data_IF_150617430471
#
_entry.id   IF_150617430471
#
_cell.length_a   1.000
_cell.length_b   1.000
_cell.length_c   1.000
_cell.angle_alpha   90.00
_cell.angle_beta   90.00
_cell.angle_gamma   90.00
#
_symmetry.space_group_name_H-M   'P 1'
#
loop_
_entity.id
_entity.type
_entity.pdbx_description
1 polymer ?
#
# COMPACT_ATOMS: atom_id res chain seq x y z
N UNK A 1 -46.63 -58.92 -24.52
CA UNK A 1 -46.71 -59.08 -25.89
C UNK A 1 -47.52 -57.86 -26.53
N UNK A 2 -48.05 -57.22 -27.29
CA UNK A 2 -46.34 -57.15 -28.80
C UNK A 2 -45.79 -55.77 -28.93
N UNK A 3 -45.03 -55.34 -29.17
CA UNK A 3 -44.18 -54.90 -30.51
C UNK A 3 -45.15 -54.22 -31.48
N UNK A 4 -44.65 -52.59 -32.04
CA UNK A 4 -44.55 -52.51 -33.13
C UNK A 4 -43.88 -51.06 -33.53
N UNK A 5 -42.64 -51.55 -33.47
CA UNK A 5 -42.18 -51.12 -35.25
C UNK A 5 -42.32 -49.67 -35.77
N UNK A 6 -40.95 -48.92 -35.69
CA UNK A 6 -40.56 -47.86 -37.01
C UNK A 6 -41.68 -48.07 -38.01
N UNK A 7 -41.34 -46.56 -38.67
CA UNK A 7 -40.29 -46.37 -40.06
C UNK A 7 -40.16 -45.00 -39.99
N UNK A 8 -38.42 -44.98 -40.58
CA UNK A 8 -38.28 -43.53 -41.19
C UNK A 8 -38.70 -42.99 -42.69
N UNK A 9 -38.62 -42.03 -42.88
CA UNK A 9 -38.01 -41.88 -44.26
C UNK A 9 -37.08 -41.47 -44.78
N UNK A 10 -36.37 -41.86 -45.80
CA UNK A 10 -35.75 -40.93 -47.01
C UNK A 10 -35.81 -40.25 -47.38
N UNK A 11 -34.47 -39.09 -47.32
CA UNK A 11 -33.93 -38.86 -48.16
C UNK A 11 -34.13 -37.35 -49.34
N UNK A 12 -33.17 -36.58 -49.26
CA UNK A 12 -33.54 -35.45 -50.24
C UNK A 12 -31.75 -35.13 -50.43
N UNK A 13 -31.48 -35.35 -51.18
CA UNK A 13 -29.74 -34.85 -52.13
C UNK A 13 -29.63 -33.40 -52.26
N UNK A 14 -29.12 -32.49 -51.76
CA UNK A 14 -29.10 -31.15 -52.27
C UNK A 14 -28.07 -30.58 -52.21
N UNK A 15 -27.23 -30.56 -53.00
CA UNK A 15 -25.95 -30.26 -53.89
C UNK A 15 -25.75 -28.15 -53.15
N UNK A 16 -24.90 -28.01 -52.20
CA UNK A 16 -24.83 -27.17 -51.91
C UNK A 16 -22.99 -26.64 -52.18
N UNK A 17 -22.76 -25.94 -53.26
CA UNK A 17 -21.47 -25.23 -53.42
C UNK A 17 -20.63 -24.80 -52.38
N UNK A 18 -19.41 -25.62 -52.62
CA UNK A 18 -18.38 -24.80 -51.74
C UNK A 18 -17.57 -23.78 -52.06
N UNK A 19 -18.04 -22.66 -51.38
CA UNK A 19 -17.21 -20.90 -51.50
C UNK A 19 -16.45 -21.61 -50.19
N UNK A 20 -15.17 -21.18 -51.05
CA UNK A 20 -13.76 -21.34 -49.72
C UNK A 20 -13.59 -20.23 -49.79
N UNK A 21 -14.03 -19.59 -48.20
CA UNK A 21 -13.45 -18.17 -47.89
C UNK A 21 -11.80 -18.60 -47.32
N UNK A 22 -11.12 -18.43 -48.19
CA UNK A 22 -9.64 -17.97 -47.90
C UNK A 22 -9.59 -16.77 -46.96
N UNK A 23 -9.38 -17.65 -45.78
CA UNK A 23 -9.20 -17.05 -44.36
C UNK A 23 -7.38 -15.97 -44.78
N UNK A 24 -7.34 -15.43 -45.12
CA UNK A 24 -6.50 -14.09 -45.31
C UNK A 24 -5.80 -13.97 -43.40
N UNK A 25 -5.25 -14.80 -43.08
CA UNK A 25 -4.23 -14.53 -41.85
C UNK A 25 -3.12 -13.33 -42.26
N UNK A 26 -3.98 -12.67 -41.80
CA UNK A 26 -2.66 -11.07 -41.78
C UNK A 26 -1.88 -11.54 -40.48
N UNK A 27 -1.34 -11.74 -40.56
CA UNK A 27 -0.37 -11.73 -38.80
C UNK A 27 0.38 -10.45 -39.06
N UNK A 28 -0.47 -9.28 -38.35
CA UNK A 28 -0.01 -8.42 -37.84
C UNK A 28 1.39 -8.62 -36.80
N UNK A 29 2.38 -8.75 -38.04
CA UNK A 29 3.96 -8.57 -37.30
C UNK A 29 3.87 -7.23 -35.99
N UNK A 30 3.54 -7.78 -35.16
CA UNK A 30 3.68 -6.56 -33.73
C UNK A 30 5.14 -6.56 -33.94
N UNK A 31 5.59 -4.89 -33.85
CA UNK A 31 7.53 -5.05 -33.76
C UNK A 31 7.29 -5.86 -32.09
N UNK A 32 8.00 -6.48 -32.42
CA UNK A 32 8.67 -7.30 -31.27
C UNK A 32 9.58 -6.67 -30.36
N UNK A 33 8.82 -5.61 -28.98
CA UNK A 33 8.93 -5.18 -28.27
C UNK A 33 10.51 -5.34 -28.10
N UNK A 34 11.86 -5.11 -27.91
CA UNK A 34 12.67 -4.94 -27.12
C UNK A 34 12.77 -5.53 -25.85
N UNK A 35 12.74 -6.87 -25.30
CA UNK A 35 12.49 -6.95 -24.00
C UNK A 35 14.00 -6.81 -23.58
N UNK A 36 14.45 -5.98 -22.34
CA UNK A 36 14.99 -5.55 -22.19
C UNK A 36 15.38 -6.75 -20.99
N UNK A 37 16.60 -6.87 -20.93
CA UNK A 37 17.37 -7.91 -20.03
C UNK A 37 18.09 -7.92 -18.83
N UNK A 38 17.66 -6.45 -18.60
CA UNK A 38 17.76 -5.81 -17.50
C UNK A 38 19.26 -4.46 -17.28
N UNK A 39 20.01 -4.55 -16.34
CA UNK A 39 20.96 -3.87 -16.40
C UNK A 39 22.05 -4.40 -15.35
N UNK A 40 23.49 -4.00 -15.77
CA UNK A 40 24.71 -4.46 -15.00
C UNK A 40 25.49 -3.76 -15.00
N UNK A 41 25.97 -2.97 -13.47
CA UNK A 41 26.28 -2.14 -13.40
C UNK A 41 26.02 -0.62 -14.31
N UNK A 42 27.19 -0.13 -15.10
CA UNK A 42 27.06 1.18 -16.00
C UNK A 42 26.61 0.64 -17.32
N UNK A 43 25.75 -0.19 -17.13
CA UNK A 43 25.40 -1.28 -18.61
C UNK A 43 24.21 -1.62 -18.54
N UNK A 44 22.99 -0.98 -19.74
CA UNK A 44 22.28 -1.92 -20.02
C UNK A 44 22.23 -3.05 -20.82
N UNK A 45 21.65 -4.29 -20.04
CA UNK A 45 21.78 -5.61 -20.46
C UNK A 45 20.90 -6.15 -22.22
N UNK A 46 21.37 -6.01 -23.01
CA UNK A 46 20.42 -6.52 -24.23
C UNK A 46 20.58 -7.62 -24.51
N UNK A 47 19.26 -8.70 -25.27
CA UNK A 47 19.40 -9.56 -25.29
C UNK A 47 19.12 -9.78 -26.89
N UNK A 48 20.56 -10.08 -27.69
CA UNK A 48 20.39 -10.30 -28.73
C UNK A 48 19.26 -11.24 -29.91
N UNK A 49 18.68 -10.51 -30.53
CA UNK A 49 17.42 -11.27 -31.24
C UNK A 49 18.13 -11.42 -32.78
N UNK A 50 17.47 -12.18 -33.45
CA UNK A 50 17.50 -12.76 -35.14
C UNK A 50 17.60 -11.67 -35.90
N UNK A 51 18.62 -11.03 -36.75
CA UNK A 51 18.91 -10.18 -37.07
C UNK A 51 19.49 -8.98 -36.58
N UNK A 52 19.55 -9.02 -35.44
CA UNK A 52 20.93 -8.02 -35.00
C UNK A 52 22.00 -7.74 -35.10
N UNK A 53 22.90 -7.05 -35.24
CA UNK A 53 24.17 -6.89 -35.69
C UNK A 53 24.41 -5.00 -34.51
N UNK A 54 25.65 -4.95 -34.04
CA UNK A 54 26.18 -4.18 -33.40
C UNK A 54 26.19 -2.76 -33.91
N UNK A 55 26.04 -2.52 -35.41
CA UNK A 55 26.00 -1.65 -36.14
C UNK A 55 24.45 -0.98 -35.83
N UNK A 56 23.02 -2.12 -35.84
CA UNK A 56 22.05 -1.94 -35.79
C UNK A 56 21.62 -1.32 -34.01
N UNK A 57 22.47 -2.04 -33.04
CA UNK A 57 22.19 -1.82 -31.86
C UNK A 57 22.82 -0.52 -31.41
N UNK A 58 24.25 -0.03 -32.35
CA UNK A 58 25.06 1.15 -31.55
C UNK A 58 23.25 1.95 -32.40
N UNK A 59 23.21 1.93 -33.48
CA UNK A 59 22.40 3.08 -34.15
C UNK A 59 20.90 3.18 -33.31
N UNK A 60 20.29 2.05 -33.30
CA UNK A 60 19.21 1.87 -32.04
C UNK A 60 19.08 2.75 -30.47
N UNK A 61 20.21 2.40 -29.79
CA UNK A 61 20.28 2.74 -28.14
C UNK A 61 21.42 3.73 -28.40
N UNK A 62 21.77 3.94 -29.33
CA UNK A 62 23.44 5.40 -28.74
C UNK A 62 22.93 6.66 -29.99
N UNK A 63 21.68 6.05 -30.66
CA UNK A 63 21.68 6.79 -31.88
C UNK A 63 22.94 7.77 -32.30
N UNK A 64 24.18 6.45 -32.16
CA UNK A 64 25.33 6.75 -33.08
C UNK A 64 25.92 5.41 -33.92
N UNK A 65 25.71 5.27 -35.08
CA UNK A 65 26.19 4.11 -35.74
C UNK A 65 27.33 3.37 -35.43
N UNK A 66 28.51 4.54 -35.62
CA UNK A 66 29.69 4.53 -35.48
C UNK A 66 30.24 3.84 -34.04
N UNK A 67 29.56 3.97 -33.12
CA UNK A 67 29.24 3.47 -31.75
C UNK A 67 29.47 2.07 -31.38
N UNK A 68 28.97 1.40 -32.70
CA UNK A 68 29.60 -0.29 -32.85
C UNK A 68 30.81 -0.90 -32.22
N UNK A 69 32.20 0.06 -32.19
CA UNK A 69 33.46 -0.35 -32.11
C UNK A 69 33.06 -0.29 -30.54
N UNK A 70 32.81 0.59 -30.44
CA UNK A 70 32.90 0.53 -28.61
C UNK A 70 32.07 -0.61 -28.40
N UNK A 71 30.69 -0.92 -28.41
CA UNK A 71 30.18 -2.40 -28.62
C UNK A 71 31.02 -3.50 -28.63
N UNK A 72 31.62 -2.93 -29.69
CA UNK A 72 32.42 -4.63 -29.94
C UNK A 72 33.80 -4.90 -29.02
N UNK A 73 34.65 -3.83 -28.48
CA UNK A 73 35.82 -3.84 -27.69
C UNK A 73 35.12 -4.49 -26.28
N UNK A 74 34.27 -3.18 -26.34
CA UNK A 74 33.72 -3.77 -24.19
C UNK A 74 33.38 -5.25 -24.04
N UNK A 75 31.96 -5.51 -25.53
CA UNK A 75 31.60 -7.17 -25.08
C UNK A 75 32.71 -8.24 -25.58
N UNK A 76 33.87 -8.03 -26.17
CA UNK A 76 34.93 -8.66 -26.97
C UNK A 76 34.16 -9.50 -28.31
N UNK A 77 33.77 -8.91 -28.71
CA UNK A 77 32.49 -9.73 -30.05
C UNK A 77 33.63 -9.49 -30.95
N UNK A 78 34.28 -10.83 -31.84
CA UNK A 78 35.48 -11.22 -32.87
C UNK A 78 34.44 -10.72 -34.10
N UNK A 79 33.11 -10.61 -34.37
CA UNK A 79 32.33 -10.74 -35.56
C UNK A 79 31.22 -9.81 -35.25
N UNK A 80 31.68 -8.42 -35.84
CA UNK A 80 30.30 -7.37 -35.87
C UNK A 80 29.07 -7.69 -36.15
N UNK A 81 29.17 -8.17 -37.26
CA UNK A 81 28.12 -8.53 -37.92
C UNK A 81 27.24 -9.97 -37.89
N UNK A 82 28.20 -10.77 -36.93
CA UNK A 82 27.28 -12.28 -36.08
C UNK A 82 27.44 -11.83 -35.07
N UNK A 83 26.02 -12.05 -34.58
CA UNK A 83 25.53 -11.70 -32.96
C UNK A 83 24.46 -12.99 -32.63
N UNK A 84 24.89 -13.98 -31.69
CA UNK A 84 24.21 -14.72 -31.89
C UNK A 84 23.03 -15.02 -31.02
N UNK A 85 21.54 -15.21 -31.76
CA UNK A 85 20.52 -14.91 -31.27
C UNK A 85 20.63 -15.21 -29.80
N UNK A 86 20.17 -14.61 -28.48
CA UNK A 86 19.75 -14.85 -27.16
C UNK A 86 21.01 -14.70 -26.23
N UNK A 87 22.30 -14.20 -26.65
CA UNK A 87 23.63 -14.02 -26.09
C UNK A 87 23.36 -12.31 -25.60
N UNK A 88 24.18 -11.98 -24.73
CA UNK A 88 23.96 -10.71 -23.93
C UNK A 88 25.45 -9.63 -24.66
N UNK A 89 24.34 -8.27 -24.79
CA UNK A 89 25.29 -7.01 -25.29
C UNK A 89 25.02 -6.27 -24.52
N UNK A 90 26.12 -5.73 -23.88
CA UNK A 90 26.30 -4.88 -22.56
C UNK A 90 26.63 -3.14 -23.75
N UNK A 91 25.91 -2.51 -23.07
CA UNK A 91 25.68 -1.22 -23.68
C UNK A 91 25.64 -0.28 -22.42
N UNK A 92 26.75 0.71 -22.65
CA UNK A 92 26.83 1.85 -21.61
C UNK A 92 25.76 3.10 -21.59
N UNK A 93 25.18 3.25 -20.40
CA UNK A 93 24.52 4.07 -20.00
C UNK A 93 24.46 5.66 -20.01
N UNK A 94 26.08 5.62 -20.15
CA UNK A 94 26.18 7.14 -20.46
C UNK A 94 26.82 7.44 -22.13
N UNK A 95 26.29 6.64 -22.85
CA UNK A 95 25.99 6.83 -24.30
C UNK A 95 24.62 6.28 -24.72
N UNK A 96 23.34 6.15 -24.05
CA UNK A 96 22.26 5.87 -24.17
C UNK A 96 21.80 7.79 -24.50
N UNK A 97 20.85 7.96 -24.72
CA UNK A 97 20.59 9.24 -24.66
C UNK A 97 19.37 9.09 -23.75
N UNK A 98 18.97 10.77 -22.53
CA UNK A 98 18.25 10.32 -21.75
C UNK A 98 17.32 11.00 -22.35
N UNK A 99 15.61 10.78 -21.81
CA UNK A 99 14.58 11.52 -22.03
C UNK A 99 14.22 11.95 -20.67
N UNK A 100 13.31 13.40 -20.91
CA UNK A 100 12.28 13.47 -19.98
C UNK A 100 11.43 12.29 -19.48
N UNK A 101 10.83 11.82 -18.24
CA UNK A 101 10.45 11.32 -17.74
C UNK A 101 9.21 11.68 -16.48
N UNK A 102 8.14 11.46 -16.33
CA UNK A 102 7.12 11.72 -15.05
C UNK A 102 7.41 10.72 -13.83
N UNK A 103 7.08 11.29 -12.82
CA UNK A 103 6.63 10.28 -11.79
C UNK A 103 5.29 10.49 -11.78
N UNK A 104 4.25 9.42 -11.88
CA UNK A 104 2.49 9.34 -11.52
C UNK A 104 2.75 9.11 -10.19
N UNK A 105 1.94 9.73 -9.30
CA UNK A 105 1.03 10.02 -8.06
C UNK A 105 0.00 9.19 -8.39
N UNK A 106 0.06 7.83 -7.57
CA UNK A 106 -1.00 7.18 -7.21
C UNK A 106 -1.49 7.27 -6.40
N UNK A 107 -1.14 7.21 -5.23
CA UNK A 107 -1.81 8.27 -3.76
C UNK A 107 -1.34 9.34 -3.64
N UNK A 108 -2.29 10.39 -2.88
CA UNK A 108 -1.79 11.46 -1.97
C UNK A 108 -2.89 11.54 -1.17
N UNK A 109 -2.46 12.33 0.29
CA UNK A 109 -2.91 12.93 1.19
C UNK A 109 -2.11 13.86 2.07
N UNK A 110 -2.78 14.88 2.24
CA UNK A 110 -1.82 15.87 2.89
C UNK A 110 -0.21 16.11 2.48
N UNK A 111 -0.61 16.40 1.06
CA UNK A 111 0.50 16.50 0.45
C UNK A 111 0.53 17.34 -0.78
N UNK A 112 1.99 18.47 -0.68
CA UNK A 112 1.79 19.43 -1.84
C UNK A 112 3.12 19.74 -2.56
N UNK A 113 3.30 20.39 -3.19
CA UNK A 113 4.30 20.71 -4.11
C UNK A 113 5.31 21.80 -3.55
N UNK A 114 5.98 22.42 -4.01
CA UNK A 114 6.92 23.62 -3.27
C UNK A 114 6.54 25.06 -3.75
N UNK A 115 5.08 24.95 -4.49
CA UNK A 115 4.67 26.10 -4.65
C UNK A 115 2.97 25.95 -3.44
N UNK A 116 3.05 24.84 -2.95
CA UNK A 116 1.75 24.85 -1.74
C UNK A 116 0.76 24.18 -2.59
N UNK A 117 0.94 23.89 -3.56
CA UNK A 117 0.20 23.29 -4.38
C UNK A 117 -0.50 21.68 -4.03
N UNK A 118 -1.92 21.24 -3.32
CA UNK A 118 -1.70 20.17 -3.32
C UNK A 118 -1.43 19.50 -4.45
N UNK A 119 -1.25 18.11 -4.06
CA UNK A 119 -0.79 17.16 -5.11
C UNK A 119 -2.06 16.34 -4.86
N UNK A 120 -1.99 15.31 -6.26
CA UNK A 120 -3.39 14.34 -6.08
C UNK A 120 -3.28 13.37 -6.83
N UNK A 121 -3.75 12.21 -6.84
CA UNK A 121 -3.43 11.03 -7.81
C UNK A 121 -4.22 11.68 -9.07
N UNK A 122 -3.21 10.59 -9.71
CA UNK A 122 -3.38 10.95 -11.49
C UNK A 122 -2.14 11.92 -11.85
N UNK A 123 -1.68 13.11 -10.82
CA UNK A 123 -1.14 13.94 -11.47
C UNK A 123 0.63 13.42 -11.62
N UNK A 124 1.17 14.09 -12.72
CA UNK A 124 2.12 13.49 -13.02
C UNK A 124 3.66 14.93 -12.75
N UNK A 125 4.75 14.47 -12.00
CA UNK A 125 5.40 15.30 -11.60
C UNK A 125 6.89 15.25 -12.23
N UNK A 126 7.48 15.95 -12.33
CA UNK A 126 8.48 15.98 -13.60
C UNK A 126 9.60 16.21 -12.50
N UNK A 127 11.52 16.84 -12.80
CA UNK A 127 12.44 16.79 -12.32
C UNK A 127 12.16 18.45 -11.70
N UNK A 128 12.95 18.55 -10.66
CA UNK A 128 13.04 19.47 -9.86
C UNK A 128 11.63 19.51 -8.73
N UNK A 129 10.63 18.96 -8.87
CA UNK A 129 9.74 18.72 -8.28
C UNK A 129 9.89 18.87 -6.82
N UNK A 130 9.93 19.58 -6.19
CA UNK A 130 9.63 19.53 -4.44
C UNK A 130 8.26 18.85 -4.01
N UNK A 131 8.42 17.58 -3.15
CA UNK A 131 6.77 17.33 -2.06
C UNK A 131 7.47 17.22 -0.95
N UNK A 132 6.16 18.19 -0.34
CA UNK A 132 6.04 18.32 1.52
C UNK A 132 4.86 17.27 1.77
N UNK A 133 5.03 16.03 2.56
CA UNK A 133 4.21 15.76 3.55
C UNK A 133 3.64 16.74 4.68
N UNK A 134 2.66 16.85 5.37
CA UNK A 134 1.98 16.99 6.23
C UNK A 134 2.51 16.13 7.15
N UNK A 135 1.73 16.65 8.40
CA UNK A 135 2.19 15.81 9.68
C UNK A 135 1.38 14.47 9.81
N UNK A 136 0.04 14.49 8.97
CA UNK A 136 -0.64 13.02 8.63
C UNK A 136 -0.45 12.69 7.49
N UNK A 137 0.13 13.48 6.39
CA UNK A 137 -0.19 13.08 4.59
C UNK A 137 1.40 12.03 4.49
N UNK A 138 0.40 11.51 2.81
CA UNK A 138 1.59 10.65 2.58
C UNK A 138 1.23 10.95 0.65
N UNK A 139 2.77 10.03 -0.23
CA UNK A 139 2.12 10.79 -0.88
C UNK A 139 3.26 9.52 -1.59
N UNK A 140 2.48 8.38 -2.70
CA UNK A 140 2.79 7.45 -3.14
C UNK A 140 3.24 7.50 -5.06
N UNK A 141 4.41 7.74 -5.37
CA UNK A 141 4.97 7.96 -6.56
C UNK A 141 5.30 6.12 -7.35
N UNK A 142 5.02 6.07 -8.53
CA UNK A 142 5.31 5.03 -9.72
C UNK A 142 5.96 5.28 -10.48
N UNK A 143 6.55 4.56 -11.22
CA UNK A 143 7.87 5.20 -12.56
C UNK A 143 7.57 3.84 -13.55
N UNK A 144 7.64 4.21 -14.51
CA UNK A 144 7.91 3.61 -15.81
C UNK A 144 8.12 2.40 -15.94
N UNK A 145 9.09 1.83 -14.87
CA UNK A 145 9.66 0.36 -14.54
C UNK A 145 9.12 -0.35 -13.73
N UNK A 146 7.84 0.35 -12.87
CA UNK A 146 7.18 -0.53 -12.37
C UNK A 146 7.68 0.02 -10.77
N UNK A 147 9.04 0.72 -10.84
CA UNK A 147 9.41 0.97 -9.40
C UNK A 147 8.59 2.19 -8.54
N UNK A 148 8.26 2.09 -7.31
CA UNK A 148 7.40 3.11 -6.20
C UNK A 148 7.92 3.26 -5.33
N UNK A 149 7.90 4.58 -5.15
CA UNK A 149 8.55 5.53 -3.81
C UNK A 149 7.22 5.54 -2.96
N UNK A 150 7.25 5.81 -1.68
CA UNK A 150 6.18 6.11 -0.55
C UNK A 150 7.27 6.95 0.42
N UNK A 151 6.36 8.61 0.34
CA UNK A 151 7.16 9.51 1.05
C UNK A 151 6.11 9.65 2.30
N UNK A 152 6.44 8.84 3.78
CA UNK A 152 5.35 9.04 4.49
C UNK A 152 5.44 10.80 4.92
N UNK A 153 4.08 10.79 6.43
CA UNK A 153 4.31 11.72 7.02
C UNK A 153 5.49 12.69 7.57
N UNK A 154 5.49 14.17 7.39
CA UNK A 154 7.07 14.98 7.68
C UNK A 154 7.68 14.96 6.91
N UNK A 155 7.49 14.78 5.53
CA UNK A 155 8.99 14.45 4.97
C UNK A 155 8.95 15.50 4.07
N UNK A 156 10.41 16.07 3.37
CA UNK A 156 10.76 16.84 2.39
C UNK A 156 12.00 16.30 1.04
N UNK A 157 10.86 16.10 0.02
CA UNK A 157 11.52 15.20 -1.04
C UNK A 157 11.80 16.11 -2.22
N UNK A 158 12.51 16.09 -2.61
CA UNK A 158 12.64 17.02 -4.17
C UNK A 158 13.22 15.93 -5.19
N UNK A 159 12.34 15.71 -6.33
CA UNK A 159 12.62 14.80 -7.79
C UNK A 159 14.19 15.29 -8.94
N UNK A 160 15.15 15.00 -7.93
CA UNK A 160 16.30 16.10 -8.29
C UNK A 160 16.92 15.69 -9.92
N UNK A 161 16.28 14.45 -10.59
CA UNK A 161 15.96 13.29 -11.65
C UNK A 161 15.02 12.77 -11.53
N UNK A 162 14.57 12.88 -12.76
CA UNK A 162 13.38 12.33 -13.58
C UNK A 162 13.73 11.58 -14.72
N UNK A 163 13.95 10.77 -14.94
CA UNK A 163 14.51 10.46 -16.88
C UNK A 163 14.45 8.87 -17.00
N UNK A 164 14.01 8.94 -18.57
CA UNK A 164 14.54 7.42 -18.94
C UNK A 164 15.32 7.51 -19.87
N UNK A 165 16.42 6.27 -19.70
CA UNK A 165 17.07 6.04 -20.91
C UNK A 165 16.52 5.60 -22.37
N UNK A 166 16.49 6.15 -23.09
CA UNK A 166 15.62 5.96 -24.28
C UNK A 166 15.72 4.17 -24.80
N UNK A 167 14.33 4.08 -24.96
CA UNK A 167 14.34 2.97 -25.82
C UNK A 167 14.46 1.67 -24.74
N UNK A 168 14.63 1.84 -24.13
CA UNK A 168 15.09 0.89 -23.06
C UNK A 168 14.09 0.66 -21.90
N UNK A 169 13.22 1.25 -21.53
CA UNK A 169 12.05 0.68 -20.60
C UNK A 169 12.95 0.98 -18.99
N UNK A 170 14.38 1.50 -19.15
CA UNK A 170 14.41 1.54 -17.38
C UNK A 170 14.82 3.38 -17.50
N UNK A 171 14.92 3.59 -16.25
CA UNK A 171 14.47 4.99 -15.33
C UNK A 171 16.45 5.41 -15.05
N UNK A 172 16.25 6.75 -14.99
CA UNK A 172 17.31 7.38 -14.66
C UNK A 172 16.76 8.28 -13.80
N UNK A 173 16.67 7.91 -12.26
CA UNK A 173 16.19 8.96 -11.40
C UNK A 173 16.85 9.09 -9.77
N UNK A 174 16.74 10.17 -9.42
CA UNK A 174 17.15 10.73 -8.45
C UNK A 174 16.48 11.29 -7.63
N UNK A 175 16.81 10.85 -6.21
CA UNK A 175 15.55 11.35 -5.15
C UNK A 175 16.67 12.19 -4.21
N UNK A 176 16.26 13.24 -4.08
CA UNK A 176 17.11 14.25 -2.83
C UNK A 176 16.03 14.36 -1.75
N UNK A 177 16.12 13.33 -0.51
CA UNK A 177 15.51 13.68 1.02
C UNK A 177 16.22 14.32 1.94
N UNK A 178 15.41 15.67 2.00
CA UNK A 178 16.21 16.59 3.14
C UNK A 178 15.74 16.41 4.19
N UNK A 179 14.52 16.09 4.28
CA UNK A 179 14.45 15.70 5.78
C UNK A 179 12.91 14.82 5.82
N UNK A 180 12.97 14.02 7.23
CA UNK A 180 11.76 12.62 6.60
C UNK A 180 12.39 11.58 6.29
N UNK A 181 11.50 10.83 5.29
CA UNK A 181 11.64 9.29 5.01
C UNK A 181 11.29 8.85 3.66
N UNK A 182 11.88 7.95 2.68
CA UNK A 182 11.21 7.36 1.78
C UNK A 182 11.34 6.01 1.85
N UNK A 183 10.64 5.14 1.45
CA UNK A 183 10.20 3.87 1.17
C UNK A 183 10.65 3.62 -0.52
N UNK A 184 11.49 2.83 -0.91
CA UNK A 184 11.04 2.48 -2.01
C UNK A 184 11.36 0.94 -2.42
N UNK A 185 10.49 0.67 -3.10
CA UNK A 185 10.48 -0.63 -4.12
C UNK A 185 10.80 -0.92 -5.58
N UNK A 186 12.19 -0.96 -5.92
CA UNK A 186 12.81 -0.05 -7.28
C UNK A 186 12.36 -2.08 -7.84
N UNK A 187 12.20 -1.74 -9.26
CA UNK A 187 11.88 -2.89 -10.24
C UNK A 187 11.56 -4.10 -9.82
N UNK A 188 10.33 -4.11 -9.08
CA UNK A 188 9.87 -5.31 -8.35
C UNK A 188 9.49 -6.37 -9.04
N UNK A 189 9.38 -5.79 -10.54
CA UNK A 189 9.34 -6.96 -11.59
C UNK A 189 10.89 -7.86 -12.55
N UNK A 190 11.70 -7.26 -11.56
CA UNK A 190 13.24 -7.93 -11.59
C UNK A 190 14.02 -7.39 -13.07
N UNK A 191 13.20 -6.65 -14.05
CA UNK A 191 13.51 -6.40 -15.15
C UNK A 191 14.83 -5.17 -15.29
N UNK A 192 15.35 -5.38 -14.25
CA UNK A 192 16.66 -4.38 -14.17
C UNK A 192 15.84 -3.38 -13.65
N UNK A 193 17.28 -2.21 -12.92
CA UNK A 193 17.22 -0.45 -13.01
C UNK A 193 17.81 -0.14 -13.79
N UNK A 194 18.14 1.40 -14.25
CA UNK A 194 18.83 2.17 -15.40
C UNK A 194 19.66 2.00 -14.27
N UNK A 195 19.05 3.77 -13.84
CA UNK A 195 19.89 4.45 -12.24
C UNK A 195 19.24 4.51 -10.97
N UNK A 196 19.26 4.71 -10.24
CA UNK A 196 17.95 4.75 -9.27
C UNK A 196 19.06 5.32 -7.75
N UNK A 197 19.05 6.33 -7.69
CA UNK A 197 19.86 7.11 -6.54
C UNK A 197 18.75 7.71 -5.74
N UNK A 198 19.41 7.89 -4.80
CA UNK A 198 18.42 8.96 -3.30
C UNK A 198 19.80 9.14 -2.40
N UNK A 199 19.78 10.99 -2.48
CA UNK A 199 20.69 11.57 -2.05
C UNK A 199 20.23 11.99 -0.59
N UNK A 200 20.88 12.09 0.83
CA UNK A 200 20.27 12.99 1.92
C UNK A 200 21.83 13.82 2.38
N UNK A 201 21.65 14.97 3.30
CA UNK A 201 22.79 15.86 3.73
C UNK A 201 23.96 14.54 4.22
N UNK A 202 23.95 13.60 4.91
CA UNK A 202 24.89 12.71 5.00
C UNK A 202 25.03 11.40 4.20
N UNK A 203 24.12 11.09 3.50
CA UNK A 203 24.46 9.76 2.33
C UNK A 203 23.88 9.75 0.90
N UNK A 204 24.46 9.05 -0.02
CA UNK A 204 24.70 8.57 -1.30
C UNK A 204 24.25 7.34 -1.17
N UNK A 205 23.13 6.85 -2.15
CA UNK A 205 22.89 5.48 -2.42
C UNK A 205 22.00 4.79 -3.33
N UNK A 206 23.25 4.12 -4.46
CA UNK A 206 23.00 3.48 -5.04
C UNK A 206 22.42 2.21 -5.39
N UNK A 207 20.76 1.78 -6.04
CA UNK A 207 19.94 1.06 -5.39
C UNK A 207 20.21 0.24 -6.79
N UNK A 208 19.75 -1.38 -7.01
CA UNK A 208 19.57 -2.64 -7.78
C UNK A 208 18.77 -3.06 -7.66
N UNK A 209 17.33 -3.05 -7.69
CA UNK A 209 16.37 -4.52 -7.59
C UNK A 209 16.57 -4.75 -5.88
N UNK A 210 15.99 -3.42 -5.21
CA UNK A 210 15.98 -3.48 -3.70
C UNK A 210 14.44 -2.80 -3.03
N UNK A 211 14.18 -3.60 -2.00
CA UNK A 211 13.42 -2.99 -0.96
C UNK A 211 13.96 -2.35 -0.27
N UNK A 212 14.30 -1.14 0.72
CA UNK A 212 14.71 -0.37 1.46
C UNK A 212 14.07 0.83 1.49
N UNK A 213 14.40 1.79 3.08
CA UNK A 213 14.08 2.85 3.42
C UNK A 213 15.74 3.53 4.20
N UNK A 214 15.41 4.97 3.22
CA UNK A 214 16.35 6.06 3.64
C UNK A 214 15.41 7.26 4.34
N UNK A 215 15.82 7.36 5.53
CA UNK A 215 15.55 8.37 6.49
C UNK A 215 16.46 9.74 6.93
N UNK A 216 15.96 11.05 6.74
CA UNK A 216 17.47 12.14 6.79
C UNK A 216 16.44 12.57 8.32
N UNK A 217 17.50 12.94 8.71
CA UNK A 217 17.27 13.60 10.16
C UNK A 217 18.16 14.22 11.35
N UNK A 218 18.20 15.62 10.88
CA UNK A 218 19.25 16.56 12.05
C UNK A 218 20.69 16.53 11.89
N UNK A 219 20.85 16.29 9.89
CA UNK A 219 22.41 16.07 10.20
C UNK A 219 22.95 14.87 9.87
N UNK A 220 22.44 13.72 10.25
CA UNK A 220 22.36 12.01 10.37
C UNK A 220 21.03 11.47 9.44
N UNK A 221 21.40 10.33 8.52
CA UNK A 221 20.82 9.54 7.95
C UNK A 221 21.12 8.10 8.12
N UNK A 222 19.95 7.46 8.01
CA UNK A 222 20.21 5.92 8.25
C UNK A 222 19.20 5.56 6.71
N UNK A 223 19.95 3.75 6.49
CA UNK A 223 19.29 3.61 5.30
C UNK A 223 18.93 2.15 5.83
N UNK A 224 17.07 1.20 5.79
CA UNK A 224 17.77 -0.05 5.94
C UNK A 224 17.46 -0.78 4.97
N UNK A 225 17.95 -1.92 4.71
CA UNK A 225 17.83 -2.72 3.40
C UNK A 225 17.03 -4.01 3.72
N UNK A 226 15.60 -4.22 3.56
CA UNK A 226 14.78 -5.06 3.87
C UNK A 226 15.04 -6.23 2.70
N UNK A 227 15.45 -5.69 1.21
CA UNK A 227 15.49 -7.22 0.29
C UNK A 227 16.53 -6.87 -0.83
N UNK A 228 16.99 -7.54 -1.28
CA UNK A 228 18.38 -7.24 -2.31
C UNK A 228 19.78 -6.47 -1.43
N UNK A 229 20.26 -5.65 -2.40
CA UNK A 229 21.37 -5.31 -1.78
C UNK A 229 21.91 -3.62 -2.95
N UNK A 230 22.37 -2.64 -1.23
CA UNK A 230 22.24 -1.39 -1.87
C UNK A 230 23.98 -0.86 -1.88
N UNK A 231 24.38 -0.10 -2.68
CA UNK A 231 25.52 0.64 -2.68
C UNK A 231 25.92 2.05 -1.95
N UNK A 232 25.99 2.07 -0.69
CA UNK A 232 26.12 3.39 0.67
C UNK A 232 27.26 4.02 0.33
N UNK A 233 27.46 5.71 0.28
CA UNK A 233 28.37 6.40 0.22
C UNK A 233 28.08 7.71 1.18
N UNK A 234 29.28 7.75 2.33
CA UNK A 234 28.85 9.08 3.06
C UNK A 234 30.66 9.58 3.23
N UNK A 235 30.66 10.70 2.52
CA UNK A 235 32.15 11.25 2.68
C UNK A 235 33.21 10.54 2.04
N UNK A 236 34.06 10.15 2.62
CA UNK A 236 35.16 8.87 1.91
C UNK A 236 34.95 7.32 1.78
N UNK A 237 33.86 6.87 3.37
CA UNK A 237 33.58 6.03 2.92
C UNK A 237 32.39 5.37 1.98
N UNK A 238 32.99 4.09 1.67
CA UNK A 238 31.48 3.31 0.76
C UNK A 238 31.50 1.94 1.01
N UNK A 239 30.11 1.38 1.50
CA UNK A 239 30.09 -0.10 1.90
C UNK A 239 28.65 -0.51 1.01
N UNK A 240 29.22 -1.98 0.81
CA UNK A 240 27.60 -2.51 0.10
C UNK A 240 26.80 -3.36 1.46
N UNK A 241 25.50 -2.70 1.55
CA UNK A 241 24.63 -3.03 2.31
C UNK A 241 23.29 -4.21 1.90
N UNK A 242 23.56 -5.09 2.40
CA UNK A 242 22.21 -6.04 2.32
C UNK A 242 21.38 -6.33 3.21
N UNK A 243 20.22 -7.17 2.45
CA UNK A 243 19.05 -7.24 3.45
C UNK A 243 19.27 -7.94 4.39
N UNK A 244 18.23 -7.21 5.75
CA UNK A 244 18.04 -7.39 6.63
C UNK A 244 19.55 -6.59 7.76
N UNK A 245 20.25 -5.63 7.03
CA UNK A 245 21.11 -4.72 7.41
C UNK A 245 20.84 -3.40 7.22
N UNK A 246 21.00 -2.55 7.93
CA UNK A 246 21.36 -0.92 7.85
C UNK A 246 22.78 -0.04 8.17
N UNK A 247 22.35 0.83 7.85
CA UNK A 247 23.61 1.59 8.17
C UNK A 247 22.92 2.83 8.74
N UNK A 248 23.59 3.75 9.62
CA UNK A 248 23.72 4.59 9.94
C UNK A 248 25.15 5.58 9.73
N UNK A 249 24.55 6.93 8.74
CA UNK A 249 26.18 8.11 8.54
C UNK A 249 25.45 9.28 8.84
N UNK A 250 26.90 9.81 9.32
CA UNK A 250 26.88 10.55 10.41
C UNK A 250 28.25 11.56 10.37
N UNK A 251 28.59 12.62 10.40
CA UNK A 251 30.10 13.46 10.45
C UNK A 251 30.43 12.64 9.56
N UNK A 252 29.79 12.02 8.13
CA UNK A 252 30.98 11.27 6.94
C UNK A 252 31.16 10.10 7.17
N UNK A 253 30.97 9.73 8.43
CA UNK A 253 30.85 7.95 9.21
C UNK A 253 30.08 7.14 8.67
N UNK A 254 29.95 5.85 8.53
CA UNK A 254 29.10 4.40 8.06
C UNK A 254 29.17 3.78 9.93
N UNK A 255 27.75 3.66 10.21
CA UNK A 255 28.23 2.61 10.98
C UNK A 255 26.87 1.69 10.32
N UNK A 256 27.24 0.24 10.47
CA UNK A 256 26.20 -0.74 9.94
C UNK A 256 26.16 -1.31 11.18
N UNK A 257 24.92 -1.97 10.96
CA UNK A 257 24.08 -2.63 12.27
C UNK A 257 22.72 -3.96 11.24
N UNK A 258 22.41 -4.96 12.38
CA UNK A 258 21.39 -5.60 11.77
C UNK A 258 20.42 -4.62 12.30
N UNK A 259 19.30 -5.31 11.38
CA UNK A 259 17.79 -4.43 11.73
C UNK A 259 17.38 -4.69 12.76
N UNK A 260 16.73 -4.41 13.30
CA UNK A 260 15.43 -4.74 14.46
C UNK A 260 14.69 -6.14 14.07
N UNK A 261 13.95 -6.87 14.98
CA UNK A 261 13.31 -8.05 14.88
C UNK A 261 11.98 -7.11 14.29
N UNK A 262 11.19 -8.17 13.60
CA UNK A 262 9.47 -7.51 12.97
C UNK A 262 9.05 -7.56 14.78
N UNK A 263 8.15 -6.87 15.21
CA UNK A 263 7.23 -7.32 16.70
C UNK A 263 6.19 -8.12 16.04
N UNK A 264 5.45 -8.90 17.49
CA UNK A 264 4.55 -9.74 17.41
C UNK A 264 3.57 -8.91 17.48
N UNK A 265 2.53 -9.03 16.57
CA UNK A 265 1.24 -8.31 16.65
C UNK A 265 0.56 -9.46 17.85
N UNK A 266 -0.11 -8.74 19.03
CA UNK A 266 -1.41 -8.75 19.97
C UNK A 266 -2.50 -9.46 19.10
N UNK A 267 -3.35 -9.90 19.58
CA UNK A 267 -4.77 -9.83 18.92
C UNK A 267 -5.48 -8.46 17.99
N UNK A 268 -5.50 -8.67 16.75
CA UNK A 268 -6.09 -7.46 16.06
C UNK A 268 -7.30 -7.49 15.81
N UNK A 269 -8.47 -7.13 16.24
CA UNK A 269 -9.69 -7.28 15.81
C UNK A 269 -10.02 -7.56 14.62
N UNK A 270 -10.90 -8.34 13.98
CA UNK A 270 -11.42 -8.44 12.72
C UNK A 270 -12.01 -7.51 12.00
N UNK A 271 -12.91 -6.90 12.77
CA UNK A 271 -13.70 -5.81 13.14
C UNK A 271 -13.19 -5.07 14.00
N UNK A 272 -13.37 -3.57 13.35
CA UNK A 272 -12.98 -2.54 14.44
C UNK A 272 -14.47 -1.43 14.23
N UNK A 273 -14.98 -1.14 15.42
CA UNK A 273 -16.31 -0.44 15.29
C UNK A 273 -16.10 1.30 15.89
N UNK A 274 -15.29 1.41 16.15
CA UNK A 274 -14.78 2.77 16.66
C UNK A 274 -13.46 3.38 15.99
N UNK A 275 -13.95 5.04 15.84
CA UNK A 275 -13.02 5.68 15.00
C UNK A 275 -11.92 5.21 15.20
N UNK A 276 -11.30 5.54 16.46
CA UNK A 276 -9.76 5.31 17.04
C UNK A 276 -9.99 3.82 17.52
N UNK A 277 -8.81 2.85 17.47
CA UNK A 277 -8.25 1.41 18.51
C UNK A 277 -6.74 1.71 18.75
N UNK A 278 -6.43 0.91 19.49
CA UNK A 278 -5.68 1.18 20.03
C UNK A 278 -4.73 -0.69 20.32
N UNK A 279 -4.18 -1.13 18.82
CA UNK A 279 -3.62 -2.27 18.96
C UNK A 279 -2.16 -2.17 19.90
N UNK A 280 -1.60 -3.41 20.40
CA UNK A 280 -0.73 -3.94 20.61
C UNK A 280 -0.02 -4.88 20.70
N UNK A 281 1.70 -4.56 20.68
CA UNK A 281 2.49 -5.87 19.90
C UNK A 281 3.63 -6.10 21.24
N UNK A 282 4.29 -6.89 21.62
CA UNK A 282 5.20 -7.64 22.21
C UNK A 282 6.27 -6.82 22.04
N UNK A 283 6.98 -6.01 23.43
CA UNK A 283 8.62 -5.49 23.03
C UNK A 283 9.48 -6.32 22.56
N UNK A 284 9.93 -5.56 21.57
CA UNK A 284 11.23 -6.18 20.69
C UNK A 284 12.66 -5.62 21.71
N UNK A 285 13.22 -6.66 21.88
CA UNK A 285 14.48 -6.21 22.39
C UNK A 285 15.62 -5.41 21.25
N UNK A 286 15.81 -4.79 22.23
CA UNK A 286 16.58 -3.27 21.37
C UNK A 286 15.80 -1.96 20.78
N UNK A 287 14.75 -2.43 20.54
CA UNK A 287 13.82 -1.24 19.75
C UNK A 287 13.44 -0.20 21.03
N UNK A 288 13.57 0.85 20.25
CA UNK A 288 13.46 2.31 21.41
C UNK A 288 11.91 3.16 20.98
N UNK A 289 11.90 2.52 19.88
CA UNK A 289 10.42 3.03 18.91
C UNK A 289 9.94 2.17 18.18
N UNK A 290 8.58 2.27 17.85
CA UNK A 290 7.87 1.77 16.87
C UNK A 290 7.20 2.22 16.04
N UNK A 291 7.07 2.09 14.55
CA UNK A 291 6.26 2.92 13.59
C UNK A 291 5.03 2.16 13.31
N UNK A 292 3.75 2.71 13.48
CA UNK A 292 2.64 1.84 13.46
C UNK A 292 1.80 2.40 12.34
N UNK A 293 1.46 2.24 11.29
CA UNK A 293 0.66 2.45 10.23
C UNK A 293 -0.70 1.82 9.96
N UNK A 294 -1.43 2.16 9.12
CA UNK A 294 -2.66 1.97 8.70
C UNK A 294 -2.74 2.38 6.98
N UNK A 295 -2.59 1.15 6.37
CA UNK A 295 -3.30 1.24 5.00
C UNK A 295 -4.20 0.78 4.28
N UNK A 296 -4.31 1.27 3.07
CA UNK A 296 -5.48 0.68 2.22
C UNK A 296 -4.79 -0.95 1.54
N UNK A 297 -3.80 -0.85 1.35
CA UNK A 297 -2.96 -1.88 0.69
C UNK A 297 -1.71 -2.39 1.84
N UNK A 298 -1.77 -4.33 1.50
CA UNK A 298 -0.20 -4.77 2.40
C UNK A 298 0.75 -4.15 2.15
N UNK A 299 0.93 -3.32 1.11
CA UNK A 299 2.26 -3.20 0.72
C UNK A 299 2.46 -1.67 1.29
N UNK A 300 1.52 -0.99 1.91
CA UNK A 300 1.46 0.42 2.63
C UNK A 300 1.71 1.60 1.65
N UNK A 301 1.57 1.18 0.48
CA UNK A 301 1.81 2.86 -0.57
C UNK A 301 0.42 3.55 -0.25
N UNK A 302 -0.51 2.96 0.46
CA UNK A 302 -1.65 4.12 0.21
C UNK A 302 -1.85 4.35 2.31
N UNK A 303 -0.99 5.08 2.95
CA UNK A 303 -0.84 5.18 4.16
C UNK A 303 -2.25 6.67 4.47
N UNK A 304 -3.07 5.97 5.47
CA UNK A 304 -3.87 6.63 5.92
C UNK A 304 -3.44 7.40 7.22
N UNK A 305 -3.12 6.31 8.10
CA UNK A 305 -2.67 6.66 9.48
C UNK A 305 -1.28 6.17 9.78
N UNK A 306 -0.32 7.10 10.71
CA UNK A 306 0.85 6.74 10.83
C UNK A 306 1.20 7.42 12.42
N UNK A 307 1.86 6.73 12.89
CA UNK A 307 2.27 6.84 14.28
C UNK A 307 3.83 6.22 14.79
N UNK A 308 4.49 7.50 15.31
CA UNK A 308 5.97 6.86 15.91
C UNK A 308 5.39 6.40 17.34
N UNK A 309 5.72 5.52 18.11
CA UNK A 309 5.40 5.39 19.41
C UNK A 309 6.74 4.73 20.12
N UNK A 310 6.94 5.84 21.12
CA UNK A 310 8.05 4.96 22.35
C UNK A 310 7.46 3.41 22.97
N UNK A 311 6.38 3.28 23.32
CA UNK A 311 5.92 2.05 23.78
C UNK A 311 5.07 1.00 22.50
N UNK A 312 5.17 -0.27 23.43
CA UNK A 312 4.55 -1.26 22.00
C UNK A 312 3.22 -1.43 21.76
N UNK A 313 2.65 0.09 21.61
CA UNK A 313 1.51 0.60 21.17
C UNK A 313 1.02 1.86 20.40
N UNK A 314 0.22 1.80 19.74
CA UNK A 314 -0.28 3.26 18.94
C UNK A 314 -2.19 3.12 19.40
N UNK A 315 -2.43 4.54 18.73
CA UNK A 315 -3.69 5.04 18.32
C UNK A 315 -3.58 5.45 17.71
N UNK A 316 -4.45 4.17 16.73
CA UNK A 316 -4.93 4.56 15.29
C UNK A 316 -6.64 4.87 15.16
N UNK A 317 -6.07 6.36 14.33
CA UNK A 317 -8.02 6.42 14.09
C UNK A 317 -7.97 6.88 12.46
N UNK A 318 -9.69 6.34 11.83
CA UNK A 318 -10.04 6.17 10.09
C UNK A 318 -11.02 6.49 11.00
N UNK A 319 -11.50 7.06 9.81
CA UNK A 319 -12.90 7.78 9.91
C UNK A 319 -14.18 7.27 8.55
N UNK A 320 -13.31 6.29 7.47
CA UNK A 320 -13.74 5.52 6.67
C UNK A 320 -14.33 4.61 6.88
N UNK A 321 -15.44 3.59 6.08
CA UNK A 321 -15.74 2.21 6.51
C UNK A 321 -14.39 1.21 5.06
N UNK A 322 -14.21 0.23 5.47
CA UNK A 322 -13.52 -0.49 4.50
C UNK A 322 -12.23 -1.72 5.10
N UNK A 323 -11.69 -1.65 4.36
CA UNK A 323 -10.76 -3.21 5.09
C UNK A 323 -9.48 -1.91 4.71
N UNK A 324 -8.70 -2.62 5.55
CA UNK A 324 -7.20 -1.83 5.94
C UNK A 324 -6.19 -2.62 6.37
N UNK A 325 -4.84 -2.80 6.08
CA UNK A 325 -3.64 -2.97 6.93
C UNK A 325 -2.90 -2.51 7.77
N UNK A 326 -3.03 -2.85 9.23
CA UNK A 326 -2.19 -3.00 10.31
C UNK A 326 -0.95 -3.10 10.23
N UNK A 327 0.32 -2.46 10.11
CA UNK A 327 1.59 -2.46 10.17
C UNK A 327 2.33 -2.16 11.04
N UNK A 328 3.47 -2.62 11.92
CA UNK A 328 4.26 -2.32 12.58
C UNK A 328 5.18 -2.67 12.08
N UNK A 329 6.16 -1.80 12.71
CA UNK A 329 7.99 -1.97 12.35
C UNK A 329 8.16 -1.99 13.79
N UNK A 330 9.64 -2.36 14.75
CA UNK A 330 10.70 -2.10 15.35
C UNK A 330 11.76 -0.67 15.16
N UNK A 331 12.07 0.41 15.58
CA UNK A 331 13.02 0.87 15.76
C UNK A 331 14.38 1.06 16.44
N UNK A 332 15.57 0.82 16.27
CA UNK A 332 16.69 1.09 17.33
C UNK A 332 17.25 2.16 17.38
N UNK A 333 17.40 1.94 18.36
CA UNK A 333 18.65 3.16 19.14
C UNK A 333 19.33 3.99 17.62
N UNK A 334 20.04 3.71 17.17
CA UNK A 334 20.40 4.09 15.65
C UNK A 334 19.45 4.63 14.68
N UNK A 335 18.31 4.28 14.85
CA UNK A 335 17.02 5.14 13.93
C UNK A 335 16.75 3.85 12.33
N UNK A 336 17.08 2.47 12.46
CA UNK A 336 17.41 1.83 11.56
C UNK A 336 15.68 1.04 11.93
N UNK A 337 15.24 0.74 10.73
CA UNK A 337 13.64 0.53 10.74
C UNK A 337 13.85 -1.22 10.22
N UNK A 338 13.34 -2.39 11.68
CA UNK A 338 12.80 -3.50 10.63
C UNK A 338 12.09 -3.92 9.95
N UNK A 339 12.08 -5.19 9.24
CA UNK A 339 11.10 -5.14 8.70
C UNK A 339 9.21 -5.07 9.32
N UNK A 340 8.42 -4.66 8.53
CA UNK A 340 7.22 -4.71 9.54
C UNK A 340 6.29 -6.25 9.46
N UNK A 341 5.55 -6.48 10.57
CA UNK A 341 4.18 -7.26 10.83
C UNK A 341 3.06 -6.35 10.26
N UNK A 342 2.65 -7.39 9.50
CA UNK A 342 1.23 -6.25 8.57
C UNK A 342 -0.25 -7.72 9.47
N UNK A 343 -1.11 -7.08 9.59
CA UNK A 343 -3.02 -7.97 9.89
C UNK A 343 -3.92 -7.13 8.95
N UNK A 344 -4.63 -7.82 8.46
CA UNK A 344 -5.98 -7.06 8.07
C UNK A 344 -6.81 -6.81 8.87
N UNK A 345 -7.80 -6.05 8.79
CA UNK A 345 -9.02 -5.92 9.36
C UNK A 345 -9.78 -4.82 8.79
N UNK A 346 -10.90 -4.87 9.48
CA UNK A 346 -12.07 -4.15 8.87
C UNK A 346 -12.76 -3.18 9.53
N UNK A 347 -12.97 -1.69 9.70
CA UNK A 347 -13.35 -0.81 9.77
C UNK A 347 -14.88 -0.45 9.37
N UNK A 348 -15.96 -0.54 10.41
CA UNK A 348 -17.17 -0.47 9.99
C UNK A 348 -17.68 0.20 11.15
N UNK A 349 -17.90 1.60 10.83
CA UNK A 349 -18.59 2.63 11.39
C UNK A 349 -20.04 2.97 11.17
N UNK A 350 -20.67 2.85 9.77
CA UNK A 350 -21.85 2.67 9.76
C UNK A 350 -22.66 1.48 9.17
N UNK A 351 -24.25 1.55 8.91
CA UNK A 351 -24.49 2.67 9.41
C UNK A 351 -24.16 3.25 11.03
N UNK A 352 -24.60 4.74 11.14
CA UNK A 352 -24.08 5.15 12.39
C UNK A 352 -25.09 4.49 13.99
N UNK A 353 -24.19 4.50 14.74
CA UNK A 353 -25.42 4.06 16.28
C UNK A 353 -26.15 5.29 16.37
N UNK A 354 -27.56 4.90 16.60
CA UNK A 354 -28.63 5.90 17.30
C UNK A 354 -27.91 6.43 18.24
N UNK A 355 -28.72 7.96 17.95
CA UNK A 355 -29.28 9.03 19.25
C UNK A 355 -29.96 8.30 20.79
N UNK A 356 -29.38 7.60 21.68
CA UNK A 356 -30.60 6.93 23.11
C UNK A 356 -31.16 8.47 23.37
N UNK A 357 -32.51 8.54 23.50
CA UNK A 357 -33.65 9.27 24.03
C UNK A 357 -33.85 8.98 25.19
N UNK A 358 -34.50 7.72 25.51
CA UNK A 358 -34.77 6.58 27.01
C UNK A 358 -35.17 5.64 26.70
N UNK A 359 -34.50 4.68 28.12
CA UNK A 359 -34.11 5.46 29.26
C UNK A 359 -32.67 6.39 29.35
N UNK A 360 -32.80 7.92 29.99
CA UNK A 360 -31.92 8.63 30.00
C UNK A 360 -31.27 8.12 31.31
N UNK A 361 -29.67 8.44 31.04
CA UNK A 361 -28.97 8.10 32.55
C UNK A 361 -28.95 8.98 33.91
N UNK A 362 -29.24 7.90 34.75
CA UNK A 362 -29.61 8.14 36.40
C UNK A 362 -30.80 8.51 36.41
N UNK A 363 -31.46 8.36 35.53
CA UNK A 363 -33.30 8.69 35.91
C UNK A 363 -33.92 7.30 36.31
N UNK A 364 -34.75 7.44 37.39
CA UNK A 364 -35.98 6.17 37.22
C UNK A 364 -36.97 6.12 36.39
N UNK A 365 -37.05 5.24 35.81
CA UNK A 365 -38.28 4.14 35.51
C UNK A 365 -39.21 3.34 35.72
N UNK A 366 -40.36 2.99 35.31
CA UNK A 366 -41.05 2.38 35.60
C UNK A 366 -41.27 0.36 35.53
N UNK A 367 -40.67 0.07 36.18
CA UNK A 367 -40.14 -1.39 36.03
C UNK A 367 -41.36 -2.46 35.25
N UNK A 368 -42.15 -2.58 35.06
CA UNK A 368 -43.40 -3.42 34.22
C UNK A 368 -43.00 -3.05 32.99
N UNK A 369 -43.15 -1.49 32.45
CA UNK A 369 -42.96 -1.16 31.36
C UNK A 369 -42.16 0.24 31.11
N UNK A 370 -41.06 -0.54 30.89
CA UNK A 370 -40.13 0.32 30.38
C UNK A 370 -39.54 0.86 29.05
N UNK A 371 -39.75 1.58 28.60
CA UNK A 371 -39.94 2.36 26.79
C UNK A 371 -38.11 2.64 26.55
N UNK A 372 -37.80 2.11 26.29
CA UNK A 372 -37.03 2.14 25.15
C UNK A 372 -37.03 3.22 23.88
N UNK A 373 -36.40 4.28 23.56
CA UNK A 373 -36.62 4.64 22.06
C UNK A 373 -35.46 5.54 22.20
N UNK A 374 -35.29 6.00 20.48
CA UNK A 374 -33.67 6.97 20.07
C UNK A 374 -34.30 6.95 19.16
N UNK A 375 -33.29 7.69 18.30
CA UNK A 375 -33.37 8.79 17.10
C UNK A 375 -33.57 7.65 15.42
N UNK A 376 -33.95 8.23 14.81
CA UNK A 376 -33.88 7.05 13.39
C UNK A 376 -32.52 7.59 12.55
N UNK A 377 -31.81 6.43 12.17
CA UNK A 377 -30.73 6.80 11.38
C UNK A 377 -30.88 6.46 9.87
N UNK A 378 -30.73 7.24 8.58
CA UNK A 378 -31.09 7.03 7.78
C UNK A 378 -30.68 5.89 6.69
N UNK A 379 -29.90 5.36 7.29
CA UNK A 379 -28.87 4.07 6.60
C UNK A 379 -29.57 2.77 7.17
N UNK A 380 -30.29 3.11 8.51
CA UNK A 380 -30.52 2.12 9.13
C UNK A 380 -32.02 1.31 8.93
N UNK A 381 -32.13 -0.16 8.06
CA UNK A 381 -33.31 -0.74 7.91
C UNK A 381 -34.34 -1.28 9.43
N UNK A 382 -33.03 -1.71 10.40
CA UNK A 382 -33.17 -2.68 11.46
C UNK A 382 -32.64 -1.98 12.78
N UNK A 383 -33.00 -2.53 13.82
CA UNK A 383 -32.09 -1.80 15.36
C UNK A 383 -32.15 -3.14 16.01
N UNK A 384 -30.62 -3.30 16.61
CA UNK A 384 -30.42 -4.23 17.22
C UNK A 384 -30.93 -3.31 18.76
N UNK A 385 -31.43 -3.77 20.40
CA UNK A 385 -31.58 -3.17 21.11
C UNK A 385 -31.02 -4.80 22.13
N UNK A 386 -30.17 -3.93 23.54
CA UNK A 386 -29.68 -4.83 24.58
C UNK A 386 -29.58 -4.03 25.88
N UNK A 387 -30.58 -4.92 26.82
CA UNK A 387 -30.57 -4.23 28.09
C UNK A 387 -29.78 -5.57 29.30
N UNK A 388 -29.43 -5.06 29.71
CA UNK A 388 -28.03 -6.20 30.73
C UNK A 388 -28.05 -5.49 31.93
N UNK A 389 -27.90 -6.09 33.38
CA UNK A 389 -27.96 -6.24 35.05
C UNK A 389 -26.40 -5.55 34.72
N UNK A 390 -25.55 -5.50 33.95
CA UNK A 390 -23.82 -5.35 33.84
C UNK A 390 -23.78 -4.21 32.38
N UNK A 391 -22.74 -3.65 32.62
CA UNK A 391 -22.23 -2.54 31.83
C UNK A 391 -22.02 -3.68 30.55
N UNK A 392 -21.19 -4.78 30.56
CA UNK A 392 -20.09 -5.62 29.89
C UNK A 392 -21.26 -6.34 29.40
N UNK A 393 -23.00 -6.70 29.20
CA UNK A 393 -23.85 -7.23 27.99
C UNK A 393 -23.31 -8.61 28.28
N UNK A 394 -22.45 -9.50 28.77
CA UNK A 394 -21.95 -10.09 28.99
C UNK A 394 -23.31 -11.56 29.15
N UNK A 395 -24.46 -11.14 29.44
CA UNK A 395 -25.69 -11.68 29.25
C UNK A 395 -26.71 -10.82 29.25
N UNK A 396 -27.36 -10.26 28.88
CA UNK A 396 -28.32 -9.26 28.05
C UNK A 396 -29.51 -10.04 28.85
N UNK A 397 -30.82 -9.13 29.00
CA UNK A 397 -31.54 -9.84 29.49
C UNK A 397 -32.99 -9.55 28.30
N UNK A 398 -33.31 -8.54 27.65
CA UNK A 398 -33.37 -8.25 26.94
C UNK A 398 -33.05 -8.06 25.33
N UNK A 399 -32.92 -8.76 23.95
CA UNK A 399 -32.37 -8.62 23.17
C UNK A 399 -32.93 -8.29 21.87
N UNK A 400 -33.12 -7.74 21.29
CA UNK A 400 -34.90 -7.27 20.07
C UNK A 400 -33.88 -6.87 18.90
N UNK A 401 -34.29 -7.17 17.91
CA UNK A 401 -34.36 -6.53 16.86
C UNK A 401 -35.52 -6.43 16.20
N UNK A 402 -35.75 -5.33 15.44
CA UNK A 402 -36.72 -4.92 14.50
C UNK A 402 -36.89 -3.37 14.08
N UNK A 403 -37.64 -2.84 12.89
CA UNK A 403 -37.82 -1.50 12.48
C UNK A 403 -37.86 -0.49 13.40
N UNK A 404 -38.48 -0.64 14.46
CA UNK A 404 -39.12 0.30 15.20
C UNK A 404 -38.03 0.75 16.23
N UNK A 405 -38.28 2.21 16.19
CA UNK A 405 -37.58 3.12 17.06
C UNK A 405 -37.86 3.67 18.23
N UNK A 406 -38.98 2.50 18.97
CA UNK A 406 -39.40 2.70 20.46
C UNK A 406 -39.97 1.48 20.47
N UNK A 407 -39.50 0.70 21.82
CA UNK A 407 -40.09 -0.18 22.04
C UNK A 407 -40.21 -0.34 23.87
N UNK A 408 -41.66 -1.23 24.34
CA UNK A 408 -41.85 -1.41 25.67
C UNK A 408 -41.24 -2.81 25.68
N UNK A 409 -40.65 -2.88 26.91
CA UNK A 409 -40.08 -4.12 27.80
C UNK A 409 -40.17 -4.29 29.01
N UNK A 410 -40.96 -5.31 29.54
CA UNK A 410 -40.69 -5.55 31.47
C UNK A 410 -39.32 -5.69 31.78
N UNK A 411 -39.46 -4.73 32.80
CA UNK A 411 -37.70 -5.17 33.65
C UNK A 411 -38.36 -5.17 34.82
N UNK A 412 -37.73 -6.31 35.81
CA UNK A 412 -37.42 -5.74 36.72
C UNK A 412 -37.01 -4.92 37.51
N UNK A 413 -37.60 -4.39 39.08
CA UNK A 413 -36.89 -3.59 39.88
C UNK A 413 -34.96 -3.52 39.81
N UNK A 414 -34.42 -3.16 39.22
CA UNK A 414 -32.95 -3.06 39.49
C UNK A 414 -32.50 -1.61 39.17
N UNK A 415 -30.75 -1.36 38.93
CA UNK A 415 -30.56 -1.04 38.07
C UNK A 415 -29.93 -2.03 36.43
N UNK A 416 -30.24 -0.80 35.62
CA UNK A 416 -29.77 -1.85 34.35
C UNK A 416 -28.75 -1.06 33.41
N UNK A 417 -28.46 -1.45 32.22
CA UNK A 417 -27.52 -1.00 31.18
C UNK A 417 -28.04 -0.94 30.01
N UNK A 418 -28.54 0.10 28.85
CA UNK A 418 -28.82 -0.61 27.43
C UNK A 418 -28.07 -0.02 26.35
N UNK A 419 -28.09 -0.49 25.46
CA UNK A 419 -27.56 -0.32 24.29
C UNK A 419 -27.98 -0.22 23.08
N UNK A 420 -27.92 0.35 22.06
CA UNK A 420 -28.30 0.04 20.19
C UNK A 420 -27.73 0.13 19.57
N UNK A 421 -27.91 -0.64 18.20
CA UNK A 421 -27.57 -0.24 17.40
C UNK A 421 -27.80 -0.39 15.74
N UNK A 422 -27.97 0.22 15.02
CA UNK A 422 -28.16 0.18 13.35
C UNK A 422 -27.58 -0.95 12.86
N UNK A 423 -28.68 -1.94 12.07
CA UNK A 423 -28.42 -2.50 10.90
C UNK A 423 -28.73 -2.12 9.48
N UNK A 424 -27.93 -2.13 8.52
CA UNK A 424 -28.43 -1.60 7.12
C UNK A 424 -29.41 -3.01 6.81
N UNK A 425 -29.83 -2.40 5.28
CA UNK A 425 -30.33 -2.93 4.10
C UNK A 425 -30.47 -4.67 3.91
N UNK A 426 -28.48 -4.90 3.87
CA UNK A 426 -27.69 -5.85 4.07
C UNK A 426 -27.39 -6.59 4.86
N UNK A 427 -27.96 -6.30 6.32
CA UNK A 427 -27.63 -6.83 7.74
C UNK A 427 -26.51 -7.04 8.18
N UNK A 428 -25.77 -5.49 7.39
CA UNK A 428 -24.47 -4.97 8.33
C UNK A 428 -24.73 -4.22 9.67
N UNK A 429 -23.82 -4.64 10.85
CA UNK A 429 -24.40 -4.01 11.94
C UNK A 429 -23.46 -2.63 11.60
N UNK A 430 -23.57 -1.17 12.35
CA UNK A 430 -22.85 -0.55 12.70
C UNK A 430 -22.38 -0.97 14.39
N UNK A 431 -21.95 -0.05 14.74
CA UNK A 431 -21.03 0.18 16.09
C UNK A 431 -22.37 0.27 17.28
N UNK A 432 -22.25 -0.44 18.18
CA UNK A 432 -23.16 -0.17 19.10
C UNK A 432 -23.19 1.58 19.72
N UNK A 433 -24.27 1.98 20.30
CA UNK A 433 -24.57 3.13 21.16
C UNK A 433 -23.36 3.18 22.27
N UNK A 434 -23.22 4.42 22.84
CA UNK A 434 -22.38 4.32 24.13
C UNK A 434 -23.78 3.53 25.50
N UNK A 435 -23.08 2.77 26.19
CA UNK A 435 -24.06 1.99 27.08
C UNK A 435 -24.64 2.88 27.87
N UNK A 436 -26.11 3.10 28.35
CA UNK A 436 -26.69 3.70 29.61
C UNK A 436 -27.09 3.12 30.49
N UNK A 437 -26.65 3.16 31.76
CA UNK A 437 -27.40 3.07 32.51
C UNK A 437 -28.77 3.79 33.48
N UNK A 438 -29.68 3.37 33.87
CA UNK A 438 -31.04 4.02 34.04
C UNK A 438 -31.51 2.82 35.44
N UNK A 439 -32.20 3.09 36.78
CA UNK A 439 -32.93 2.65 37.38
C UNK A 439 -34.41 2.43 37.02
N UNK A 440 -34.88 1.08 36.92
CA UNK A 440 -35.87 0.60 37.21
C UNK A 440 -36.70 0.30 38.25
N UNK A 441 -37.70 1.09 38.71
CA UNK A 441 -38.41 1.13 39.96
C UNK A 441 -39.93 0.91 39.81
N UNK A 442 -40.42 0.17 40.84
CA UNK A 442 -41.75 -0.43 41.20
C UNK A 442 -42.63 0.99 41.71
N UNK A 443 -43.41 2.10 40.50
CA UNK A 443 -43.40 2.86 41.05
C UNK A 443 -45.17 2.50 40.17
N UNK A 444 -46.10 3.19 41.29
CA UNK A 444 -47.48 2.97 41.17
C UNK A 444 -48.01 3.84 39.54
N UNK A 445 -49.14 3.08 39.17
CA UNK A 445 -49.83 3.77 38.18
C UNK A 445 -50.26 5.15 38.30
N UNK A 446 -50.29 5.94 39.34
CA UNK A 446 -51.10 6.95 39.75
C UNK A 446 -49.96 7.70 40.21
N UNK A 447 -48.37 7.85 39.92
CA UNK A 447 -47.43 8.36 40.20
C UNK A 447 -47.06 9.48 39.40
N UNK A 448 -47.22 9.29 38.32
CA UNK A 448 -46.28 9.58 36.84
C UNK A 448 -46.72 10.82 36.30
#
# INVERSE_FOLDING_TARGET
MPKHTEPRPRGWFGLVASIGAALLCCAMWRPATAQPSGADGNDFLYRVQQGDTLITLAARYMDDAEGWRLLQQRNHIANPYKLPPGSIVRIPFDRIPVVPAAAQVVFARDAVNGDRKPLQAGMKLSEDTLIETGAKGAITLAFDDGTRVTVPPGSRVTLARVRSFARTGLIDVRLQVKEGEVESTVSPRKTGVGRYEISTPALVTGVRGTRFRVRADGGASTESVLEGKVAVRAGRQAQAVGAGFGVRAAGGRLKRAVLPAAPRLDAVPELVQTPCFRPTWQPVKGAVAYRAVIARDPEQTEILSYQLSQTPAATLCGDEDGTYTLAVQSVDALGLSGPSVARPFTVRLHPEAPYMIQPAKGKPYRSGETVFAWASVAEAATYDLEAAAASDFAQPVVRQHGPEVRVTQPLRPGTWWWRVRSVDKDGKTGPWSDAVSFRALDIPADAV
#
